data_IF_859288502548
#
_entry.id   IF_859288502548
#
_cell.length_a   1.000
_cell.length_b   1.000
_cell.length_c   1.000
_cell.angle_alpha   90.00
_cell.angle_beta   90.00
_cell.angle_gamma   90.00
#
_symmetry.space_group_name_H-M   'P 1'
#
loop_
_entity.id
_entity.type
_entity.pdbx_description
1 polymer ?
#
# COMPACT_ATOMS: atom_id res chain seq x y z
N UNK A 1 3.16 13.03 -12.69
CA UNK A 1 4.43 12.46 -12.69
C UNK A 1 4.84 11.58 -11.93
N UNK A 2 5.19 10.16 -12.03
CA UNK A 2 5.80 9.34 -11.13
C UNK A 2 7.33 9.93 -11.34
N UNK A 3 7.86 9.92 -9.92
CA UNK A 3 9.50 10.55 -9.41
C UNK A 3 9.73 9.70 -7.90
N UNK A 4 10.85 9.48 -7.80
CA UNK A 4 11.68 8.93 -7.06
C UNK A 4 11.81 9.96 -6.29
N UNK A 5 11.45 10.09 -4.87
CA UNK A 5 12.50 11.44 -4.14
C UNK A 5 12.97 10.88 -2.31
N UNK A 6 14.09 11.34 -2.74
CA UNK A 6 14.56 10.67 -1.02
C UNK A 6 14.18 11.94 0.14
N UNK A 7 14.34 11.24 1.43
CA UNK A 7 13.54 11.95 2.12
C UNK A 7 14.56 11.71 3.73
N UNK A 8 14.93 10.80 3.56
CA UNK A 8 16.32 10.10 4.56
C UNK A 8 16.90 9.47 4.18
N UNK A 9 17.89 8.60 5.21
CA UNK A 9 18.86 7.93 4.26
C UNK A 9 18.67 6.53 3.69
N UNK A 10 17.45 5.74 4.45
CA UNK A 10 16.51 4.67 3.87
C UNK A 10 15.63 4.63 3.80
N UNK A 11 14.79 6.21 3.58
CA UNK A 11 13.24 6.73 3.45
C UNK A 11 13.31 7.52 2.04
N UNK A 12 12.29 7.00 0.94
CA UNK A 12 12.30 7.74 0.15
C UNK A 12 10.25 7.38 -0.29
N UNK A 13 10.21 8.32 -1.30
CA UNK A 13 8.77 8.66 -1.45
C UNK A 13 8.52 8.20 -2.91
N UNK A 14 7.67 7.80 -3.62
CA UNK A 14 6.69 7.76 -4.92
C UNK A 14 6.16 8.92 -5.13
N UNK A 15 6.26 10.48 -5.60
CA UNK A 15 5.57 11.51 -6.09
C UNK A 15 4.79 10.69 -7.17
N UNK A 16 3.13 10.75 -6.82
CA UNK A 16 1.91 10.71 -7.80
C UNK A 16 1.10 10.83 -7.35
N UNK A 17 -0.45 10.23 -7.40
CA UNK A 17 -1.75 11.26 -6.74
C UNK A 17 -1.74 10.87 -5.63
N UNK A 18 -1.84 9.15 -5.06
CA UNK A 18 -1.53 8.92 -3.63
C UNK A 18 -0.24 8.25 -3.35
N UNK A 19 0.43 9.26 -3.35
CA UNK A 19 2.05 8.88 -2.46
C UNK A 19 2.34 7.51 -2.12
N UNK A 20 3.59 7.02 -2.70
CA UNK A 20 3.93 5.72 -2.01
C UNK A 20 4.89 6.01 -1.15
N UNK A 21 4.63 5.37 -0.44
CA UNK A 21 6.58 5.50 0.97
C UNK A 21 7.43 4.54 -0.38
N UNK A 22 8.55 4.21 0.40
CA UNK A 22 9.46 3.47 0.01
C UNK A 22 10.41 3.12 0.65
N UNK A 23 10.77 2.25 1.66
CA UNK A 23 11.89 2.22 2.34
C UNK A 23 12.89 1.08 1.99
N UNK A 24 14.28 1.30 2.19
CA UNK A 24 15.52 0.67 1.70
C UNK A 24 15.41 -0.46 3.23
N UNK A 25 15.06 -2.20 2.85
CA UNK A 25 15.69 -2.71 3.87
C UNK A 25 17.13 -3.14 3.76
N UNK A 26 18.07 -2.72 2.67
CA UNK A 26 19.62 -2.99 2.25
C UNK A 26 19.50 -2.43 0.84
N UNK A 27 20.96 -2.60 0.39
CA UNK A 27 21.07 -2.05 -0.93
C UNK A 27 20.13 -2.08 -1.85
N UNK A 28 19.83 -3.27 -2.20
CA UNK A 28 19.11 -3.24 -3.07
C UNK A 28 17.14 -3.71 -2.90
N UNK A 29 16.83 -4.29 -1.63
CA UNK A 29 15.64 -5.30 -1.08
C UNK A 29 14.89 -3.78 -0.83
N UNK A 30 14.05 -3.62 -0.96
CA UNK A 30 13.27 -2.26 -0.59
C UNK A 30 11.17 -3.21 -0.01
N UNK A 31 10.94 -2.51 0.41
CA UNK A 31 9.38 -2.34 0.92
C UNK A 31 8.48 -1.02 0.65
N UNK A 32 7.63 -1.24 -0.02
CA UNK A 32 6.84 0.14 -0.47
C UNK A 32 5.60 -0.04 0.31
N UNK A 33 4.93 0.95 0.96
CA UNK A 33 3.57 1.50 1.24
C UNK A 33 2.64 1.85 0.56
N UNK A 34 1.94 1.16 0.26
CA UNK A 34 0.56 1.36 -0.63
C UNK A 34 0.93 0.95 -1.83
N UNK A 35 -0.04 1.16 -3.28
CA UNK A 35 0.97 0.63 -4.36
C UNK A 35 -0.08 1.18 -5.29
N UNK A 36 -0.76 2.53 -5.35
CA UNK A 36 -1.81 3.11 -5.91
C UNK A 36 -3.01 2.63 -6.28
N UNK A 37 -3.32 3.37 -7.60
CA UNK A 37 -4.83 3.54 -8.08
C UNK A 37 -5.19 2.37 -8.98
N UNK A 38 -4.04 1.74 -9.69
CA UNK A 38 -4.57 0.91 -10.86
C UNK A 38 -3.10 0.16 -10.97
N UNK A 39 -3.34 -1.22 -12.02
CA UNK A 39 -2.44 -1.63 -12.63
C UNK A 39 -1.46 -0.70 -13.62
N UNK A 40 -1.82 0.43 -13.92
CA UNK A 40 -0.95 1.15 -14.66
C UNK A 40 0.03 1.46 -13.62
N UNK A 41 -0.72 2.06 -12.37
CA UNK A 41 0.51 2.77 -11.25
C UNK A 41 1.54 1.84 -11.11
N UNK A 42 1.19 0.30 -10.89
CA UNK A 42 1.86 -0.69 -10.46
C UNK A 42 3.03 -1.15 -11.61
N UNK A 43 2.70 -0.42 -12.86
CA UNK A 43 3.74 -0.54 -14.15
C UNK A 43 4.64 0.87 -13.93
N UNK A 44 4.26 1.53 -13.59
CA UNK A 44 4.80 2.53 -13.17
C UNK A 44 5.85 2.53 -11.84
N UNK A 45 5.25 2.38 -10.53
CA UNK A 45 6.36 1.64 -10.06
C UNK A 45 7.29 0.58 -10.13
N UNK A 46 6.75 -0.44 -11.18
CA UNK A 46 7.74 -1.47 -11.11
C UNK A 46 9.00 -0.73 -12.07
N UNK A 47 8.57 0.07 -13.14
CA UNK A 47 9.66 1.30 -13.85
C UNK A 47 10.85 1.45 -12.80
N UNK A 48 10.42 2.59 -11.81
CA UNK A 48 10.93 2.82 -10.96
C UNK A 48 11.83 2.16 -9.92
N UNK A 49 11.32 1.02 -9.79
CA UNK A 49 12.29 0.23 -8.93
C UNK A 49 13.30 -0.52 -10.16
N UNK A 50 13.17 -1.21 -11.17
CA UNK A 50 14.09 -1.58 -12.12
C UNK A 50 15.20 -0.24 -12.81
N UNK A 51 14.87 0.75 -12.75
CA UNK A 51 15.51 2.22 -12.83
C UNK A 51 16.62 2.20 -11.90
N UNK A 52 16.22 2.07 -10.73
CA UNK A 52 17.14 2.00 -9.60
C UNK A 52 17.59 0.68 -8.93
N UNK A 53 17.50 -0.64 -9.68
CA UNK A 53 18.35 -1.84 -9.39
C UNK A 53 17.45 -1.80 -7.71
N UNK A 54 16.14 -2.14 -7.18
CA UNK A 54 15.29 -2.03 -6.60
C UNK A 54 14.81 -3.55 -6.33
N UNK A 55 14.49 -4.49 -5.48
CA UNK A 55 14.08 -5.75 -5.77
C UNK A 55 12.49 -5.70 -4.35
N UNK A 56 11.73 -5.46 -4.73
CA UNK A 56 10.59 -5.13 -4.31
C UNK A 56 10.09 -6.06 -3.17
N UNK A 57 10.55 -6.49 -1.88
CA UNK A 57 10.18 -8.01 -0.91
C UNK A 57 9.17 -7.84 -0.62
N UNK A 58 8.28 -5.99 0.05
CA UNK A 58 6.88 -6.48 0.89
C UNK A 58 6.32 -4.94 -0.03
N UNK A 59 4.62 -5.17 0.42
CA UNK A 59 3.86 -4.00 -0.13
C UNK A 59 3.23 -4.31 1.33
N UNK A 60 3.20 -3.01 2.03
CA UNK A 60 2.73 -2.86 3.32
C UNK A 60 1.39 -2.03 2.82
N UNK A 61 -0.24 -2.19 3.14
CA UNK A 61 -0.62 -1.47 2.57
C UNK A 61 -1.49 -0.93 4.00
N UNK A 62 -2.03 0.46 3.98
CA UNK A 62 -2.57 1.21 4.52
C UNK A 62 -3.53 1.10 5.17
N UNK A 63 -4.36 0.72 4.15
CA UNK A 63 -6.07 0.43 3.78
C UNK A 63 -6.09 -0.12 2.38
N UNK A 64 -7.03 -0.77 2.07
CA UNK A 64 -7.91 -1.53 1.18
C UNK A 64 -8.69 -0.60 0.08
N UNK A 65 -8.68 0.23 0.59
CA UNK A 65 -9.24 1.49 -0.73
C UNK A 65 -9.00 1.23 -2.17
N UNK A 66 -9.84 1.13 -3.17
CA UNK A 66 -9.17 0.88 -4.74
C UNK A 66 -8.14 1.37 -4.84
N UNK A 67 -7.45 2.71 -4.55
CA UNK A 67 -6.54 3.94 -4.95
C UNK A 67 -5.57 3.72 -3.81
N UNK A 68 -4.82 2.63 -3.02
CA UNK A 68 -4.43 2.55 -2.24
C UNK A 68 -3.36 0.62 -2.54
N UNK A 69 -4.53 0.04 -3.40
CA UNK A 69 -4.26 -1.35 -3.69
C UNK A 69 -4.21 -1.66 -4.47
N UNK A 70 -4.43 -1.00 -5.66
CA UNK A 70 -4.71 -0.76 -7.23
C UNK A 70 -3.31 -1.39 -7.76
N UNK A 71 -2.47 -1.26 -7.50
CA UNK A 71 -1.01 -1.67 -8.01
C UNK A 71 -0.46 -3.37 -7.63
N UNK A 72 -1.37 -3.56 -6.35
CA UNK A 72 -0.68 -4.87 -5.43
C UNK A 72 -0.92 -6.02 -6.87
N UNK A 73 -1.77 -6.41 -7.58
CA UNK A 73 -2.20 -7.33 -8.42
C UNK A 73 -1.04 -7.91 -9.58
N UNK A 74 -0.50 -6.30 -9.85
CA UNK A 74 0.42 -6.38 -10.80
C UNK A 74 1.66 -6.67 -9.80
N UNK A 75 2.04 -5.81 -9.46
CA UNK A 75 3.64 -5.64 -8.85
C UNK A 75 3.81 -7.69 -8.22
N UNK A 76 3.08 -7.91 -7.10
CA UNK A 76 3.08 -9.34 -6.69
C UNK A 76 3.13 -10.57 -8.08
N UNK A 77 2.27 -10.32 -8.95
CA UNK A 77 3.01 -11.15 -10.04
C UNK A 77 4.52 -11.18 -11.13
N UNK A 78 5.00 -9.90 -10.47
CA UNK A 78 5.97 -10.00 -11.14
C UNK A 78 7.10 -9.61 -10.11
N UNK A 79 7.10 -9.75 -8.77
CA UNK A 79 8.22 -9.69 -8.31
C UNK A 79 8.12 -10.39 -6.80
N UNK A 80 6.72 -11.48 -7.21
CA UNK A 80 6.72 -12.50 -6.04
C UNK A 80 6.54 -11.82 -4.48
N UNK A 81 6.19 -10.46 -4.21
CA UNK A 81 6.54 -9.84 -3.26
C UNK A 81 5.44 -10.28 -1.88
N UNK A 82 5.99 -10.09 -0.96
CA UNK A 82 4.68 -10.32 0.21
C UNK A 82 3.90 -9.13 0.30
N UNK A 83 2.66 -9.22 0.38
CA UNK A 83 1.16 -8.56 1.08
C UNK A 83 1.39 -8.41 2.35
N UNK A 84 1.29 -7.16 3.13
CA UNK A 84 1.41 -7.23 4.38
C UNK A 84 0.46 -6.07 4.63
N UNK A 85 -0.80 -6.29 5.34
CA UNK A 85 -1.86 -5.31 6.24
C UNK A 85 -2.79 -6.14 7.71
N UNK A 86 -3.25 -5.09 7.66
CA UNK A 86 -4.24 -5.79 9.26
C UNK A 86 -4.96 -6.70 8.40
N UNK A 87 -5.34 -7.89 9.37
CA UNK A 87 -6.10 -8.99 9.30
C UNK A 87 -7.46 -8.41 8.59
N UNK A 88 -8.36 -7.22 8.75
CA UNK A 88 -9.72 -6.56 8.00
C UNK A 88 -9.33 -6.93 6.52
N UNK A 89 -8.22 -5.69 6.56
CA UNK A 89 -7.30 -4.95 5.16
C UNK A 89 -6.90 -6.20 4.22
N UNK A 90 -6.89 -7.08 4.57
CA UNK A 90 -6.00 -7.99 4.00
C UNK A 90 -7.22 -9.20 3.41
N UNK A 91 -8.77 -9.33 4.31
CA UNK A 91 -9.90 -9.85 3.36
C UNK A 91 -10.04 -8.88 2.47
N UNK A 92 -10.07 -7.92 3.03
CA UNK A 92 -10.93 -6.62 1.78
C UNK A 92 -9.84 -6.68 0.32
N UNK A 93 -8.60 -6.66 0.78
CA UNK A 93 -7.25 -7.41 -0.24
C UNK A 93 -7.68 -8.13 -1.28
N UNK A 94 -8.23 -9.58 -0.31
CA UNK A 94 -8.35 -10.71 -1.25
C UNK A 94 -9.41 -10.47 -2.03
N UNK A 95 -10.88 -10.30 -1.02
CA UNK A 95 -11.69 -10.60 -1.85
C UNK A 95 -12.55 -8.70 -2.12
N UNK A 96 -11.77 -7.99 -2.91
CA UNK A 96 -12.12 -6.77 -3.08
C UNK A 96 -13.96 -6.00 -3.59
N UNK A 97 -14.52 -7.24 -3.78
CA UNK A 97 -16.30 -6.87 -3.48
C UNK A 97 -16.45 -6.31 -2.54
N UNK A 98 -15.82 -6.81 -1.16
CA UNK A 98 -16.31 -6.13 0.34
C UNK A 98 -16.03 -4.78 0.45
N UNK A 99 -14.91 -4.02 -0.10
CA UNK A 99 -15.04 -2.95 -0.49
C UNK A 99 -16.56 -1.59 -0.87
N UNK A 100 -16.98 -1.93 -2.24
CA UNK A 100 -18.00 -1.48 -2.69
C UNK A 100 -19.33 -2.32 -1.58
N UNK A 101 -19.33 -3.20 -1.28
CA UNK A 101 -20.36 -3.56 -0.22
C UNK A 101 -20.46 -3.13 1.12
N UNK A 102 -18.90 -2.92 1.26
CA UNK A 102 -19.00 -2.31 2.45
C UNK A 102 -19.55 -0.45 2.87
N UNK A 103 -19.38 -0.18 1.23
CA UNK A 103 -19.60 1.41 1.12
C UNK A 103 -21.26 1.47 1.03
N UNK A 104 -21.56 0.82 0.49
CA UNK A 104 -22.73 1.44 0.04
C UNK A 104 -24.07 0.12 0.67
N UNK A 105 -23.60 -0.22 1.88
CA UNK A 105 -24.95 -1.42 2.26
C UNK A 105 -25.27 -2.56 2.09
N UNK A 106 -24.63 -3.07 0.85
CA UNK A 106 -25.05 -4.22 0.43
C UNK A 106 -24.72 -4.79 -1.27
N UNK A 107 -24.70 -5.59 -1.37
CA UNK A 107 -24.28 -6.40 -2.45
C UNK A 107 -23.97 -5.25 -3.74
N UNK A 108 -23.13 -4.73 -4.51
CA UNK A 108 -22.87 -3.86 -5.18
C UNK A 108 -23.55 -3.99 -6.79
N UNK A 109 -23.87 -2.82 -7.57
CA UNK A 109 -24.37 -3.26 -8.60
C UNK A 109 -23.57 -3.09 -9.74
N UNK A 110 -23.28 -3.63 -10.79
CA UNK A 110 -21.75 -3.25 -12.24
C UNK A 110 -21.74 -1.78 -12.19
N UNK A 111 -22.46 -0.65 -12.02
CA UNK A 111 -21.91 1.09 -11.89
C UNK A 111 -20.63 0.78 -10.13
N UNK A 112 -20.88 0.34 -9.10
CA UNK A 112 -20.29 0.43 -8.24
C UNK A 112 -18.64 -0.43 -7.98
N UNK A 113 -18.92 -1.37 -9.16
CA UNK A 113 -17.77 -1.96 -9.09
C UNK A 113 -16.75 -1.92 -10.00
N UNK A 114 -16.50 -0.36 -10.25
CA UNK A 114 -15.56 0.17 -11.34
C UNK A 114 -14.36 0.06 -10.41
N UNK A 115 -12.82 0.30 -11.66
CA UNK A 115 -11.13 0.40 -10.68
C UNK A 115 -11.46 1.18 -9.85
N UNK A 116 -12.18 2.48 -9.80
CA UNK A 116 -12.38 3.83 -8.34
C UNK A 116 -12.84 2.99 -7.13
N UNK A 117 -13.58 2.17 -7.41
CA UNK A 117 -14.24 1.50 -5.58
C UNK A 117 -13.46 0.07 -5.73
N UNK A 118 -13.06 -0.69 -6.50
CA UNK A 118 -12.74 -2.03 -6.75
C UNK A 118 -11.22 -2.69 -7.28
N UNK A 119 -10.02 -2.44 -6.49
CA UNK A 119 -9.57 -3.03 -6.89
C UNK A 119 -9.39 -4.48 -7.77
N UNK A 120 -8.06 -4.82 -8.02
CA UNK A 120 -8.04 -6.14 -8.58
C UNK A 120 -7.49 -6.85 -7.37
N UNK A 121 -8.05 -8.36 -7.24
CA UNK A 121 -7.65 -9.26 -6.01
C UNK A 121 -6.51 -9.44 -6.45
N UNK A 122 -5.44 -9.18 -5.00
CA UNK A 122 -4.36 -10.06 -4.63
C UNK A 122 -4.18 -10.79 -3.52
N UNK A 123 -2.86 -11.39 -3.26
CA UNK A 123 -2.76 -12.72 -2.28
C UNK A 123 -2.12 -12.02 -1.20
N UNK A 124 -3.15 -11.58 -0.21
CA UNK A 124 -2.10 -11.00 1.23
C UNK A 124 -1.41 -12.41 1.91
N UNK A 125 -0.18 -11.85 2.40
CA UNK A 125 0.75 -13.35 2.61
C UNK A 125 1.24 -12.88 4.17
N UNK A 126 0.83 -12.06 5.02
CA UNK A 126 1.46 -11.93 6.18
C UNK A 126 0.34 -10.43 6.67
N UNK A 127 0.99 -10.77 8.15
CA UNK A 127 -0.25 -9.48 8.95
C UNK A 127 1.50 -8.86 9.45
N UNK A 128 0.60 -7.77 10.07
CA UNK A 128 1.86 -6.83 10.44
C UNK A 128 2.44 -7.01 11.62
N UNK A 129 2.43 -8.42 12.13
CA UNK A 129 3.63 -8.77 13.21
C UNK A 129 4.55 -9.69 12.14
N UNK A 130 4.70 -9.46 10.93
CA UNK A 130 5.63 -10.18 10.10
C UNK A 130 6.21 -8.58 9.13
N UNK A 131 6.26 -7.40 9.68
CA UNK A 131 6.57 -6.33 9.59
C UNK A 131 8.37 -6.43 9.10
N UNK A 132 9.22 -6.05 8.26
CA UNK A 132 10.94 -6.04 7.93
C UNK A 132 11.45 -4.88 8.74
N UNK A 133 12.52 -5.74 9.20
CA UNK A 133 13.50 -4.84 10.39
C UNK A 133 13.06 -3.19 9.95
N UNK A 134 13.24 -2.38 11.06
CA UNK A 134 13.54 -1.40 10.85
C UNK A 134 11.93 -0.59 10.27
N UNK A 135 10.94 -1.39 10.52
CA UNK A 135 9.58 -0.91 10.36
C UNK A 135 9.02 -1.15 11.89
N UNK A 136 8.33 0.19 12.32
CA UNK A 136 7.77 -0.36 13.18
C UNK A 136 6.22 -0.26 12.67
N UNK A 137 5.31 -0.56 13.70
CA UNK A 137 3.91 -0.23 14.01
C UNK A 137 3.16 -0.17 15.33
N UNK A 138 2.55 1.35 15.09
CA UNK A 138 1.92 1.81 16.21
C UNK A 138 0.33 1.68 15.80
N UNK A 139 -0.01 1.46 17.17
CA UNK A 139 -1.48 0.94 16.89
C UNK A 139 -2.35 2.67 17.63
N UNK A 140 -2.68 3.32 16.68
CA UNK A 140 -3.75 4.36 17.63
C UNK A 140 -5.08 4.20 18.10
N UNK A 141 -5.12 3.27 18.50
CA UNK A 141 -6.62 3.49 19.31
C UNK A 141 -7.97 2.83 18.26
N UNK A 142 -8.23 2.04 18.31
CA UNK A 142 -9.79 1.76 18.46
C UNK A 142 -10.51 2.16 17.35
N UNK A 143 -10.23 1.36 15.56
CA UNK A 143 -10.99 1.21 14.49
C UNK A 143 -10.41 1.89 13.40
N UNK A 144 -9.59 0.90 12.87
CA UNK A 144 -8.95 1.11 11.36
C UNK A 144 -7.52 1.71 11.13
N UNK A 145 -6.87 2.39 12.50
CA UNK A 145 -5.87 2.98 12.44
C UNK A 145 -4.42 2.24 12.75
N UNK A 146 -3.82 2.43 11.87
CA UNK A 146 -2.14 1.74 12.86
C UNK A 146 -1.48 2.67 11.10
N UNK A 147 -0.26 2.92 12.59
CA UNK A 147 0.58 3.95 11.32
C UNK A 147 2.07 3.21 11.25
N UNK A 148 2.66 3.04 10.10
CA UNK A 148 3.92 2.62 9.57
C UNK A 148 5.01 3.62 9.75
N UNK A 149 6.21 3.37 10.68
CA UNK A 149 7.31 4.45 11.35
C UNK A 149 8.39 3.65 10.27
N UNK A 150 9.21 4.51 9.84
CA UNK A 150 10.24 3.86 9.23
C UNK A 150 11.02 4.42 10.87
N UNK A 151 12.06 3.33 11.03
CA UNK A 151 13.31 3.71 11.93
C UNK A 151 13.84 5.21 12.27
N UNK A 152 14.08 5.69 11.25
CA UNK A 152 14.59 6.95 10.86
C UNK A 152 13.15 8.07 11.13
N UNK A 153 12.37 7.59 11.61
CA UNK A 153 11.17 8.61 11.45
C UNK A 153 10.72 9.46 10.75
N UNK A 154 11.22 8.89 8.87
CA UNK A 154 11.00 9.73 8.20
C UNK A 154 9.59 9.46 7.55
N UNK A 155 8.13 8.57 7.29
CA UNK A 155 7.62 7.93 7.31
C UNK A 155 6.91 7.86 8.05
N UNK A 156 5.88 8.63 8.77
CA UNK A 156 4.41 8.23 9.54
C UNK A 156 3.06 8.07 8.28
N UNK A 157 2.54 7.24 8.29
CA UNK A 157 1.60 6.93 7.61
C UNK A 157 0.07 6.49 8.66
N UNK A 158 -0.44 7.12 8.46
CA UNK A 158 -1.83 7.23 9.24
C UNK A 158 -3.02 6.69 8.20
N UNK A 159 -3.41 5.15 8.53
CA UNK A 159 -4.76 5.18 7.93
C UNK A 159 -5.52 5.70 8.62
N UNK A 160 -6.43 6.78 7.86
CA UNK A 160 -7.62 7.18 8.08
C UNK A 160 -9.11 6.60 8.06
N UNK A 161 -9.66 6.87 8.90
CA UNK A 161 -11.68 6.48 8.78
C UNK A 161 -12.24 7.16 7.57
N UNK A 162 -12.96 6.60 6.71
CA UNK A 162 -13.82 7.21 5.63
C UNK A 162 -14.20 8.16 6.66
N UNK A 163 -14.93 9.53 6.45
CA UNK A 163 -14.74 9.53 4.88
C UNK A 163 -13.24 10.52 3.85
N UNK A 164 -12.27 11.04 4.58
CA UNK A 164 -11.52 11.15 4.54
C UNK A 164 -9.81 11.71 4.80
N UNK A 165 -9.63 10.63 3.35
CA UNK A 165 -7.81 10.02 3.54
C UNK A 165 -7.23 11.39 3.17
N UNK A 166 -6.44 11.31 4.28
CA UNK A 166 -5.18 12.22 4.47
C UNK A 166 -3.89 11.67 4.83
N UNK A 167 -3.41 11.08 3.47
CA UNK A 167 -1.43 10.39 3.39
C UNK A 167 -0.98 11.96 4.04
N UNK A 168 -0.46 12.06 5.39
CA UNK A 168 0.52 12.85 5.50
C UNK A 168 2.28 12.48 5.59
N UNK A 169 2.87 12.69 4.39
CA UNK A 169 4.42 12.55 4.98
C UNK A 169 4.89 13.66 5.24
N UNK A 170 5.45 13.53 6.52
CA UNK A 170 6.28 14.39 7.39
C UNK A 170 7.74 14.57 7.13
#
# INVERSE_FOLDING_TARGET
>A
MYSLNKVGEKTYYIDCPTNIGLYKLNDTDVCIIDSGNDKEAGRKINKILKENNFNLKYIINTHSNADHIGGNEFLQKRTECKIISTEIENLFTKYPILEPSFLYGGYPFNKLTNKFLMAKASNPTGNLDELPEGLEYIKLGGHFFDACLSADYQIVLFGIPYPYPIIHVL
#
